data_IF_533595163091
#
_entry.id   IF_533595163091
#
_cell.length_a   1.000
_cell.length_b   1.000
_cell.length_c   1.000
_cell.angle_alpha   90.00
_cell.angle_beta   90.00
_cell.angle_gamma   90.00
#
_symmetry.space_group_name_H-M   'P 1'
#
loop_
_entity.id
_entity.type
_entity.pdbx_description
1 polymer ?
#
# COMPACT_ATOMS: atom_id res chain seq x y z
N UNK A 1 -43.71 28.25 -11.72
CA UNK A 1 -43.33 27.78 -11.09
C UNK A 1 -42.31 27.05 -10.86
N UNK A 2 -40.91 27.22 -11.06
CA UNK A 2 -39.93 26.22 -10.72
C UNK A 2 -38.66 26.65 -10.56
N UNK A 3 -37.88 28.20 -9.51
CA UNK A 3 -37.18 28.16 -8.97
C UNK A 3 -36.40 27.22 -7.96
N UNK A 4 -37.48 26.05 -7.90
CA UNK A 4 -37.36 24.73 -7.05
C UNK A 4 -36.32 23.38 -7.69
N UNK A 5 -35.43 23.69 -8.09
CA UNK A 5 -34.14 22.42 -8.41
C UNK A 5 -32.63 22.52 -8.43
N UNK A 6 -32.14 23.63 -8.05
CA UNK A 6 -31.06 23.64 -7.85
C UNK A 6 -30.05 24.25 -6.53
N UNK A 7 -30.62 24.90 -5.65
CA UNK A 7 -30.26 25.16 -4.57
C UNK A 7 -30.17 24.17 -3.41
N UNK A 8 -31.35 23.42 -3.58
CA UNK A 8 -31.37 22.40 -2.61
C UNK A 8 -30.38 21.22 -3.13
N UNK A 9 -30.00 20.86 -4.27
CA UNK A 9 -28.89 19.53 -4.56
C UNK A 9 -27.44 20.60 -4.37
N UNK A 10 -27.26 21.66 -3.86
CA UNK A 10 -26.10 22.28 -3.45
C UNK A 10 -25.74 21.84 -1.98
N UNK A 11 -27.01 21.87 -1.17
CA UNK A 11 -26.72 22.11 0.21
C UNK A 11 -26.37 20.55 0.49
N UNK A 12 -26.79 19.31 0.14
CA UNK A 12 -26.67 18.26 0.45
C UNK A 12 -25.12 17.81 -0.24
N UNK A 13 -24.87 18.40 -1.11
CA UNK A 13 -23.32 17.77 -1.55
C UNK A 13 -22.09 18.28 -0.72
N UNK A 14 -22.32 19.63 -0.21
CA UNK A 14 -21.50 20.45 0.97
C UNK A 14 -21.29 19.63 2.18
N UNK A 15 -22.56 18.86 2.94
CA UNK A 15 -22.17 18.44 4.22
C UNK A 15 -21.30 17.00 3.77
N UNK A 16 -21.34 16.41 2.39
CA UNK A 16 -20.66 15.26 1.96
C UNK A 16 -19.18 15.07 1.34
N UNK A 17 -19.30 16.21 1.12
CA UNK A 17 -17.65 16.36 0.33
C UNK A 17 -16.87 17.99 0.76
N UNK A 18 -15.88 17.53 0.89
CA UNK A 18 -15.09 18.87 0.88
C UNK A 18 -15.00 19.64 -0.03
N UNK A 19 -14.94 19.12 -1.31
CA UNK A 19 -14.43 19.74 -2.45
C UNK A 19 -15.40 18.95 -4.00
N UNK A 20 -15.98 19.83 -4.99
CA UNK A 20 -17.24 19.31 -5.60
C UNK A 20 -16.74 20.14 -7.11
N UNK A 21 -17.12 19.63 -8.09
CA UNK A 21 -17.03 20.39 -9.18
C UNK A 21 -18.59 19.97 -10.26
N UNK A 22 -18.88 21.32 -10.30
CA UNK A 22 -20.17 21.44 -11.33
C UNK A 22 -19.86 20.95 -12.42
N UNK A 23 -20.70 20.15 -13.79
CA UNK A 23 -20.10 20.21 -14.86
C UNK A 23 -21.11 21.35 -15.85
N UNK A 24 -20.32 22.23 -17.20
CA UNK A 24 -18.98 20.90 -17.48
C UNK A 24 -17.75 21.33 -17.04
N UNK A 25 -16.72 20.26 -16.40
CA UNK A 25 -15.66 20.22 -16.17
C UNK A 25 -14.76 20.35 -16.50
N UNK A 26 -14.05 21.62 -16.25
CA UNK A 26 -12.82 21.94 -17.45
C UNK A 26 -11.80 21.24 -17.00
N UNK A 27 -10.60 20.82 -17.58
CA UNK A 27 -8.76 20.41 -17.26
C UNK A 27 -8.36 21.35 -16.12
N UNK A 28 -8.89 22.71 -16.33
CA UNK A 28 -8.30 23.63 -15.21
C UNK A 28 -8.79 23.39 -14.32
N UNK A 29 -9.90 23.70 -14.17
CA UNK A 29 -10.50 22.90 -12.67
C UNK A 29 -10.61 22.09 -11.75
N UNK A 30 -10.44 21.21 -12.62
CA UNK A 30 -9.86 19.85 -11.99
C UNK A 30 -8.96 19.72 -11.36
N UNK A 31 -7.42 20.04 -12.22
CA UNK A 31 -6.16 20.36 -11.60
C UNK A 31 -6.07 20.92 -10.61
N UNK A 32 -6.70 22.33 -10.73
CA UNK A 32 -6.59 23.31 -9.22
C UNK A 32 -7.61 22.07 -8.34
N UNK A 33 -8.19 22.01 -8.30
CA UNK A 33 -8.97 21.06 -7.24
C UNK A 33 -8.13 20.11 -6.69
N UNK A 34 -7.76 19.46 -7.38
CA UNK A 34 -6.52 18.15 -7.28
C UNK A 34 -5.50 18.73 -6.74
N UNK A 35 -4.95 20.06 -7.02
CA UNK A 35 -3.74 20.48 -6.16
C UNK A 35 -3.58 21.20 -4.97
N UNK A 36 -5.60 21.48 -4.57
CA UNK A 36 -5.87 22.16 -3.14
C UNK A 36 -5.84 20.39 -2.37
N UNK A 37 -6.27 19.24 -2.80
CA UNK A 37 -6.18 17.99 -1.99
C UNK A 37 -5.24 17.92 -1.62
N UNK A 38 -3.93 18.00 -2.79
CA UNK A 38 -2.85 17.49 -2.40
C UNK A 38 -1.92 18.70 -2.18
N UNK A 39 -1.76 19.54 -1.07
CA UNK A 39 -0.84 20.42 -0.98
C UNK A 39 0.56 20.07 -1.26
N UNK A 40 1.11 20.63 -2.19
CA UNK A 40 2.53 19.65 -2.97
C UNK A 40 3.46 20.15 -1.49
N UNK A 41 3.77 19.42 -1.31
CA UNK A 41 4.96 18.96 -0.37
C UNK A 41 6.11 18.80 -1.55
N UNK A 42 6.88 19.93 -1.51
CA UNK A 42 8.08 19.72 -1.96
C UNK A 42 8.75 18.53 -1.57
N UNK A 43 9.13 17.47 -2.47
CA UNK A 43 9.73 16.65 -2.72
C UNK A 43 11.14 16.74 -3.09
N UNK A 44 11.69 17.31 -1.68
CA UNK A 44 13.62 17.68 -2.05
C UNK A 44 14.11 17.10 -2.89
N UNK A 45 14.72 16.85 -3.86
CA UNK A 45 15.30 16.10 -5.17
C UNK A 45 16.60 15.56 -4.31
N UNK A 46 16.43 14.65 -3.88
CA UNK A 46 17.26 13.72 -3.02
C UNK A 46 18.66 13.63 -4.45
N UNK A 47 19.21 14.79 -4.42
CA UNK A 47 20.69 14.57 -5.46
C UNK A 47 21.22 14.05 -4.45
N UNK A 48 21.80 12.68 -5.48
CA UNK A 48 23.04 11.46 -4.88
C UNK A 48 24.00 11.91 -3.82
N UNK A 49 24.57 11.73 -3.08
CA UNK A 49 25.06 11.06 -2.57
C UNK A 49 25.18 10.03 -1.68
N UNK A 50 26.18 8.63 -1.98
CA UNK A 50 26.59 7.56 -1.44
C UNK A 50 26.15 6.48 -1.86
N UNK A 51 26.65 5.91 -3.36
CA UNK A 51 26.75 4.65 -2.88
C UNK A 51 27.87 3.75 -1.80
N UNK A 52 26.89 2.74 -1.19
CA UNK A 52 27.41 1.74 -0.65
C UNK A 52 26.75 2.49 0.95
N UNK A 53 25.41 2.08 1.50
CA UNK A 53 24.78 2.19 2.85
C UNK A 53 23.33 1.29 2.66
N UNK A 54 23.50 0.28 1.51
CA UNK A 54 22.46 -0.93 2.26
C UNK A 54 23.26 -1.13 3.50
N UNK A 55 22.96 -0.69 4.40
CA UNK A 55 23.04 -1.37 5.92
C UNK A 55 23.49 -2.88 5.57
N UNK A 56 24.73 -3.40 5.42
CA UNK A 56 24.94 -4.60 6.09
C UNK A 56 24.43 -4.16 7.35
N UNK A 57 23.69 -4.36 7.89
CA UNK A 57 22.95 -5.31 9.26
C UNK A 57 23.67 -6.04 9.03
N UNK A 58 24.81 -7.02 9.45
CA UNK A 58 24.51 -8.53 10.07
C UNK A 58 23.25 -8.79 10.08
N UNK A 59 22.22 -9.17 9.24
CA UNK A 59 20.96 -10.29 9.54
C UNK A 59 21.64 -11.27 10.05
N UNK A 60 22.04 -11.55 11.29
CA UNK A 60 21.73 -12.42 11.87
C UNK A 60 20.85 -12.91 11.44
N UNK A 61 20.61 -14.06 10.64
CA UNK A 61 19.40 -14.59 9.92
C UNK A 61 19.12 -15.77 11.38
N UNK A 62 19.14 -15.26 12.31
CA UNK A 62 18.49 -16.11 13.14
C UNK A 62 17.79 -17.22 12.63
N UNK A 63 17.70 -19.19 12.78
CA UNK A 63 17.07 -19.29 11.98
C UNK A 63 15.62 -19.55 12.15
N UNK A 64 15.02 -18.78 11.53
CA UNK A 64 13.63 -18.77 11.40
C UNK A 64 13.04 -20.06 11.98
N UNK A 65 11.59 -20.39 12.79
CA UNK A 65 11.42 -21.54 12.92
C UNK A 65 10.87 -22.14 11.19
N UNK A 66 11.41 -23.65 11.54
CA UNK A 66 10.99 -24.46 10.09
C UNK A 66 9.56 -24.73 9.79
N UNK A 67 8.65 -24.65 11.30
CA UNK A 67 7.43 -24.38 11.46
C UNK A 67 6.66 -22.61 10.74
N UNK A 68 7.90 -21.97 10.61
CA UNK A 68 7.55 -20.61 9.86
C UNK A 68 7.58 -20.83 8.43
N UNK A 69 8.29 -20.95 8.27
CA UNK A 69 9.10 -21.53 6.61
C UNK A 69 8.18 -22.53 5.92
N UNK A 70 7.44 -23.73 6.58
CA UNK A 70 6.70 -24.57 5.85
C UNK A 70 5.04 -23.51 6.05
N UNK A 71 4.71 -22.64 6.94
CA UNK A 71 3.74 -22.39 6.34
C UNK A 71 3.53 -20.52 5.32
N UNK A 72 4.84 -20.46 5.28
CA UNK A 72 5.44 -19.73 4.35
C UNK A 72 5.42 -19.81 2.49
N UNK A 73 5.74 -21.48 2.41
CA UNK A 73 6.08 -22.07 1.48
C UNK A 73 4.72 -22.60 0.82
N UNK A 74 3.73 -22.75 2.10
CA UNK A 74 2.38 -23.06 1.64
C UNK A 74 1.53 -22.23 1.47
N UNK A 75 1.47 -20.33 1.78
CA UNK A 75 1.01 -19.23 1.83
C UNK A 75 1.28 -18.81 -0.08
N UNK A 76 2.65 -19.14 -0.20
CA UNK A 76 3.63 -18.83 -1.88
C UNK A 76 2.88 -19.67 -3.08
N UNK A 77 2.68 -21.19 -2.27
CA UNK A 77 1.99 -21.89 -3.26
C UNK A 77 0.28 -21.62 -3.82
N UNK A 78 -0.03 -21.64 -2.49
CA UNK A 78 -1.90 -21.16 -2.63
C UNK A 78 -2.11 -19.93 -2.85
N UNK A 79 -1.70 -18.79 -2.27
CA UNK A 79 -2.31 -17.24 -2.09
C UNK A 79 -1.78 -16.40 -3.38
N UNK A 80 -0.56 -16.50 -2.62
CA UNK A 80 0.72 -15.54 -3.72
C UNK A 80 0.19 -15.37 -5.03
N UNK A 81 0.51 -16.09 -5.98
CA UNK A 81 -0.26 -16.42 -6.90
C UNK A 81 -1.47 -15.88 -7.53
N UNK A 82 -2.15 -15.95 -6.80
CA UNK A 82 -3.51 -15.66 -7.25
C UNK A 82 -3.78 -14.42 -7.03
N UNK A 83 -3.34 -13.89 -6.17
CA UNK A 83 -3.50 -12.64 -5.41
C UNK A 83 -2.46 -11.64 -6.19
N UNK A 84 -1.26 -12.09 -6.96
CA UNK A 84 -0.36 -11.54 -7.71
C UNK A 84 -0.80 -11.04 -9.24
N UNK A 85 -2.25 -11.77 -9.47
CA UNK A 85 -2.95 -11.73 -10.68
C UNK A 85 -4.41 -11.18 -10.29
N UNK A 86 -4.77 -11.31 -9.58
CA UNK A 86 -6.50 -10.55 -8.95
C UNK A 86 -6.06 -9.14 -8.89
N UNK A 87 -5.07 -8.82 -7.94
CA UNK A 87 -4.75 -7.41 -7.16
C UNK A 87 -5.61 -7.33 -6.14
N UNK A 88 -7.11 -7.94 -5.52
CA UNK A 88 -8.00 -8.15 -4.31
C UNK A 88 -7.42 -6.92 -3.56
N UNK A 89 -7.83 -6.04 -3.26
CA UNK A 89 -7.91 -5.62 -1.88
C UNK A 89 -7.62 -6.12 -0.84
N UNK A 90 -9.37 -6.62 -0.77
CA UNK A 90 -9.50 -7.45 0.79
C UNK A 90 -8.46 -8.69 0.62
N UNK A 91 -8.48 -9.40 -0.21
CA UNK A 91 -7.12 -10.53 -0.29
C UNK A 91 -5.98 -10.12 0.08
N UNK A 92 -5.80 -8.93 -0.36
CA UNK A 92 -4.20 -8.34 0.13
C UNK A 92 -3.81 -8.05 1.38
N UNK A 93 -5.03 -7.05 1.78
CA UNK A 93 -5.50 -6.64 3.46
C UNK A 93 -5.12 -7.86 4.39
N UNK A 94 -6.06 -9.28 4.09
CA UNK A 94 -6.29 -10.47 4.32
C UNK A 94 -4.70 -10.78 4.80
N UNK A 95 -3.77 -10.95 3.64
CA UNK A 95 -2.63 -11.32 3.72
C UNK A 95 -1.40 -10.78 4.39
N UNK A 96 -1.66 -9.12 4.37
CA UNK A 96 -0.48 -8.89 5.05
C UNK A 96 -1.18 -8.57 6.56
N UNK A 97 -2.51 -9.32 6.92
CA UNK A 97 -2.48 -9.29 8.55
C UNK A 97 -1.85 -10.75 8.57
N UNK A 98 -2.09 -11.52 7.88
CA UNK A 98 -1.59 -12.78 8.01
C UNK A 98 -0.06 -13.15 8.32
N UNK A 99 0.97 -12.24 7.23
CA UNK A 99 1.91 -12.15 7.71
C UNK A 99 2.35 -11.85 8.92
N UNK A 100 1.38 -10.04 8.53
CA UNK A 100 1.78 -9.28 10.37
C UNK A 100 1.84 -10.58 11.65
N UNK A 101 0.79 -11.00 11.86
CA UNK A 101 0.62 -12.07 12.69
C UNK A 101 1.47 -12.86 12.78
N UNK A 102 2.53 -13.85 11.76
CA UNK A 102 2.76 -14.67 12.19
C UNK A 102 4.49 -13.96 12.33
N UNK A 103 4.88 -12.77 12.03
CA UNK A 103 6.10 -12.06 12.22
C UNK A 103 6.22 -11.62 13.89
N UNK A 104 4.56 -11.52 14.36
CA UNK A 104 4.67 -11.31 15.83
C UNK A 104 4.72 -12.84 16.80
N UNK A 105 3.80 -13.78 16.07
CA UNK A 105 3.89 -14.76 16.70
C UNK A 105 5.76 -15.45 16.81
N UNK A 106 6.31 -15.19 15.69
CA UNK A 106 7.58 -16.19 15.66
C UNK A 106 8.55 -14.75 15.82
N UNK A 107 8.64 -13.81 16.42
CA UNK A 107 9.29 -12.67 16.53
C UNK A 107 10.37 -12.49 15.14
N UNK A 108 9.74 -12.20 14.04
CA UNK A 108 10.08 -12.55 12.97
C UNK A 108 10.05 -10.42 12.54
N UNK A 109 10.99 -9.82 12.20
CA UNK A 109 10.83 -8.17 12.47
C UNK A 109 10.92 -8.74 10.93
N UNK A 110 11.57 -9.25 10.11
CA UNK A 110 11.34 -8.80 8.50
C UNK A 110 10.20 -9.16 8.23
N UNK A 111 9.44 -9.89 8.53
CA UNK A 111 8.14 -10.29 8.12
C UNK A 111 7.43 -9.02 8.70
N UNK A 112 7.50 -8.76 9.65
CA UNK A 112 6.40 -7.66 10.50
C UNK A 112 6.39 -6.16 9.48
N UNK A 113 7.83 -6.41 9.17
CA UNK A 113 7.94 -4.73 8.20
C UNK A 113 7.73 -4.82 6.63
N UNK A 114 7.71 -6.50 6.15
CA UNK A 114 7.27 -6.73 5.24
C UNK A 114 5.58 -6.70 4.81
N UNK A 115 4.88 -7.04 6.60
CA UNK A 115 3.67 -7.07 6.33
C UNK A 115 3.18 -5.29 6.35
N UNK A 116 3.97 -4.41 6.95
CA UNK A 116 3.14 -3.07 7.49
C UNK A 116 3.87 -2.42 6.12
N UNK A 117 4.54 -2.77 5.42
CA UNK A 117 4.74 -2.21 3.86
C UNK A 117 3.60 -2.71 3.19
N UNK A 118 3.29 -3.03 2.75
CA UNK A 118 2.04 -3.50 2.21
C UNK A 118 0.87 -3.34 2.66
N UNK A 119 0.62 -3.00 4.32
CA UNK A 119 -0.60 -2.17 4.32
C UNK A 119 -0.45 -0.97 4.33
N UNK A 120 0.73 -0.27 4.48
CA UNK A 120 1.01 0.99 3.98
C UNK A 120 0.90 1.35 2.46
N UNK A 121 0.71 0.40 1.38
CA UNK A 121 0.56 0.54 0.41
C UNK A 121 -0.55 0.33 0.01
N UNK A 122 -1.64 -0.22 0.66
CA UNK A 122 -2.67 -0.77 0.47
C UNK A 122 -3.69 0.63 1.14
N UNK A 123 -2.75 1.32 2.23
CA UNK A 123 -4.08 2.09 2.49
C UNK A 123 -3.66 3.89 1.83
N UNK A 124 -2.40 3.79 0.84
CA UNK A 124 -2.08 4.67 -0.21
C UNK A 124 -2.78 4.29 -1.79
N UNK A 125 -3.29 3.43 -1.89
CA UNK A 125 -3.97 3.23 -3.23
C UNK A 125 -2.44 2.73 -3.68
N UNK A 126 -1.50 2.36 -3.66
CA UNK A 126 -0.57 2.62 -4.73
C UNK A 126 -0.11 1.41 -5.39
N UNK A 127 -0.83 0.99 -6.77
CA UNK A 127 -1.03 0.01 -7.16
C UNK A 127 0.39 -0.64 -7.72
N UNK A 128 1.28 0.25 -7.65
CA UNK A 128 2.66 -0.40 -8.84
C UNK A 128 3.29 -0.60 -7.65
N UNK A 129 3.65 -0.01 -6.86
CA UNK A 129 4.31 -0.19 -5.61
C UNK A 129 3.96 -1.62 -4.94
N UNK A 130 2.61 -1.56 -4.60
CA UNK A 130 1.97 -3.12 -3.96
C UNK A 130 2.63 -4.52 -5.20
N UNK A 131 2.50 -4.18 -6.09
CA UNK A 131 2.45 -5.13 -7.11
C UNK A 131 3.86 -5.58 -7.15
N UNK A 132 5.24 -4.56 -7.15
CA UNK A 132 6.42 -4.70 -6.74
C UNK A 132 6.78 -5.13 -5.43
N UNK A 133 6.47 -4.68 -4.34
CA UNK A 133 6.16 -5.30 -3.08
C UNK A 133 6.44 -7.28 -3.10
N UNK A 134 4.76 -7.19 -3.85
CA UNK A 134 4.19 -8.73 -4.10
C UNK A 134 5.21 -9.62 -4.46
N UNK A 135 6.09 -9.33 -5.77
CA UNK A 135 6.90 -9.67 -6.47
C UNK A 135 8.14 -10.38 -5.51
N UNK A 136 8.59 -9.45 -4.63
CA UNK A 136 9.83 -9.43 -3.34
C UNK A 136 9.14 -10.24 -2.34
N UNK A 137 8.17 -10.94 -2.24
CA UNK A 137 7.45 -11.87 -1.55
C UNK A 137 8.85 -13.61 -1.59
N UNK A 138 8.66 -13.82 -2.70
CA UNK A 138 9.72 -15.01 -2.86
C UNK A 138 10.96 -15.12 -2.59
N UNK A 139 11.69 -13.81 -2.57
CA UNK A 139 13.12 -13.88 -2.00
C UNK A 139 13.22 -13.41 -0.86
N UNK A 140 12.27 -12.99 -0.20
CA UNK A 140 11.56 -12.58 1.67
C UNK A 140 11.70 -14.12 2.09
N UNK A 141 10.76 -14.89 1.29
CA UNK A 141 10.90 -16.37 1.95
C UNK A 141 12.22 -16.83 1.84
N UNK A 142 12.58 -16.73 1.15
CA UNK A 142 14.27 -17.32 0.45
C UNK A 142 15.28 -16.69 1.47
N UNK A 143 15.33 -15.78 1.75
CA UNK A 143 16.55 -15.04 2.46
C UNK A 143 16.04 -15.10 4.40
N UNK A 144 14.84 -15.76 4.38
CA UNK A 144 14.77 -16.92 5.85
C UNK A 144 14.79 -18.01 5.95
N UNK A 145 15.43 -18.80 4.90
CA UNK A 145 15.80 -19.88 4.86
C UNK A 145 16.93 -19.88 5.22
#
# INVERSE_FOLDING_TARGET
MSAYSQEEKEINIKDISHFFLKKPITRVQLLLTLKKLFPFTEIKPITTVAEDNISKLPLISMPTSPELLAKLHQQKAKVWHNLRKTMITKELRQFSRQLQRWGEEYHCQTLIDYANCLKKQLQEFDSDKLAKTLEKFPNLVRSLQ
#
